data_IF_441880752866
#
_entry.id   IF_441880752866
#
_cell.length_a   1.000
_cell.length_b   1.000
_cell.length_c   1.000
_cell.angle_alpha   90.00
_cell.angle_beta   90.00
_cell.angle_gamma   90.00
#
_symmetry.space_group_name_H-M   'P 1'
#
loop_
_entity.id
_entity.type
_entity.pdbx_description
1 polymer ?
#
# COMPACT_ATOMS: atom_id res chain seq x y z
N UNK A 1 1.85 8.01 -3.57
CA UNK A 1 0.95 7.18 -2.98
C UNK A 1 0.73 6.77 -1.66
N UNK A 2 -0.47 6.63 -1.46
CA UNK A 2 -1.05 6.67 -0.41
C UNK A 2 -2.01 5.58 -0.51
N UNK A 3 -2.12 4.68 1.03
CA UNK A 3 -3.05 3.35 0.72
C UNK A 3 -4.36 3.77 1.70
N UNK A 4 -5.05 2.91 1.54
CA UNK A 4 -6.45 2.85 2.14
C UNK A 4 -5.44 2.07 3.48
N UNK A 5 -5.34 2.84 4.86
CA UNK A 5 -4.93 2.20 5.94
C UNK A 5 -5.61 0.93 6.35
N UNK A 6 -6.67 1.17 6.80
CA UNK A 6 -7.43 0.01 6.89
C UNK A 6 -7.69 -1.04 6.80
N UNK A 7 -7.11 -1.04 5.18
CA UNK A 7 -7.31 -2.41 4.57
C UNK A 7 -6.15 -2.83 4.66
N UNK A 8 -4.48 -1.89 4.54
CA UNK A 8 -3.11 -2.49 4.76
C UNK A 8 -3.16 -2.89 6.38
N UNK A 9 -4.44 -2.62 7.30
CA UNK A 9 -4.13 -2.75 8.69
C UNK A 9 -4.96 -4.12 8.82
N UNK A 10 -6.20 -4.25 8.09
CA UNK A 10 -6.45 -5.51 8.07
C UNK A 10 -5.85 -6.61 7.82
N UNK A 11 -5.26 -6.92 6.28
CA UNK A 11 -4.52 -7.74 5.70
C UNK A 11 -3.12 -7.97 6.92
N UNK A 12 -2.71 -7.06 7.82
CA UNK A 12 -1.78 -7.41 8.66
C UNK A 12 -2.00 -8.11 9.70
N UNK A 13 -3.37 -7.99 10.33
CA UNK A 13 -4.00 -8.63 11.57
C UNK A 13 -4.35 -10.03 11.01
N UNK A 14 -4.69 -9.91 9.73
CA UNK A 14 -5.49 -11.37 8.99
C UNK A 14 -4.14 -12.06 8.75
N UNK A 15 -2.97 -11.87 8.52
CA UNK A 15 -1.91 -12.80 8.09
C UNK A 15 -0.77 -13.18 9.80
N UNK A 16 -1.19 -11.90 10.72
CA UNK A 16 -0.08 -12.04 11.63
C UNK A 16 1.17 -11.20 11.79
N UNK A 17 1.17 -10.16 10.53
CA UNK A 17 2.45 -9.37 9.84
C UNK A 17 2.72 -8.46 10.75
N UNK A 18 3.98 -8.02 11.00
CA UNK A 18 4.26 -6.67 11.89
C UNK A 18 4.91 -6.01 10.70
N UNK A 19 4.83 -4.69 11.19
CA UNK A 19 5.68 -3.49 10.02
C UNK A 19 6.97 -4.07 9.40
N UNK A 20 7.56 -4.85 10.33
CA UNK A 20 9.19 -5.78 10.50
C UNK A 20 8.58 -6.25 9.37
N UNK A 21 8.23 -7.30 9.39
CA UNK A 21 7.91 -8.76 8.69
C UNK A 21 7.47 -7.87 7.46
N UNK A 22 6.54 -6.90 7.32
CA UNK A 22 5.96 -6.24 5.72
C UNK A 22 7.30 -5.62 5.10
N UNK A 23 8.34 -4.85 5.83
CA UNK A 23 9.21 -4.25 5.28
C UNK A 23 10.45 -5.12 4.79
N UNK A 24 10.33 -6.16 5.74
CA UNK A 24 11.33 -7.27 4.74
C UNK A 24 10.99 -8.22 3.86
N UNK A 25 9.64 -8.24 3.75
CA UNK A 25 9.18 -9.04 2.65
C UNK A 25 8.83 -8.17 1.46
N UNK A 26 8.85 -6.87 1.38
CA UNK A 26 8.54 -5.85 0.39
C UNK A 26 9.89 -5.07 0.23
N UNK A 27 10.92 -5.10 0.38
CA UNK A 27 12.02 -5.25 0.25
C UNK A 27 12.84 -3.76 0.58
N UNK A 28 11.83 -3.02 1.54
CA UNK A 28 11.89 -1.45 1.63
C UNK A 28 12.49 -1.74 3.55
N UNK A 29 12.63 -0.07 3.69
CA UNK A 29 12.75 0.24 4.93
C UNK A 29 11.57 0.24 6.01
N UNK A 30 11.56 0.18 7.37
CA UNK A 30 9.96 0.27 8.50
C UNK A 30 9.38 0.87 8.14
N UNK A 31 10.25 2.46 8.38
CA UNK A 31 10.08 3.78 8.20
C UNK A 31 8.89 3.84 7.01
N UNK A 32 8.87 3.11 6.05
CA UNK A 32 8.74 2.97 4.57
C UNK A 32 6.63 2.54 5.01
N UNK A 33 6.76 1.04 5.59
CA UNK A 33 5.92 0.43 5.89
C UNK A 33 5.13 1.29 6.72
N UNK A 34 5.69 1.92 7.74
CA UNK A 34 5.20 3.09 9.01
C UNK A 34 4.07 4.14 8.03
N UNK A 35 4.96 4.90 7.13
CA UNK A 35 4.28 5.61 6.63
C UNK A 35 3.56 5.44 5.87
N UNK A 36 3.27 3.96 5.01
CA UNK A 36 2.15 3.19 4.61
C UNK A 36 0.90 3.30 5.78
N UNK A 37 1.66 2.46 6.75
CA UNK A 37 0.00 2.64 7.88
C UNK A 37 -0.51 3.99 8.50
N UNK A 38 0.32 4.92 8.37
CA UNK A 38 -0.06 6.21 9.11
C UNK A 38 -0.66 7.36 7.80
N UNK A 39 -0.82 6.53 6.56
CA UNK A 39 -1.45 7.54 5.64
C UNK A 39 -0.68 8.57 4.79
N UNK A 40 0.45 8.38 5.41
CA UNK A 40 1.73 9.61 4.72
C UNK A 40 2.18 8.60 3.34
N UNK A 41 2.13 9.74 2.35
CA UNK A 41 2.37 9.38 1.02
C UNK A 41 3.73 8.67 0.96
N UNK A 42 4.28 7.75 0.14
CA UNK A 42 5.41 7.50 -0.30
C UNK A 42 5.94 7.39 -1.47
N UNK A 43 7.17 7.35 -1.63
CA UNK A 43 8.07 7.74 -2.99
C UNK A 43 7.35 6.52 -3.91
N UNK A 44 8.01 6.86 -4.91
CA UNK A 44 7.97 5.80 -5.97
C UNK A 44 8.42 4.26 -5.98
N UNK A 45 9.30 3.97 -5.44
CA UNK A 45 10.40 3.17 -5.01
C UNK A 45 9.38 2.06 -4.43
N UNK A 46 8.55 2.88 -3.53
CA UNK A 46 8.27 2.10 -2.31
C UNK A 46 6.94 1.73 -2.93
N UNK A 47 5.95 3.11 -3.61
CA UNK A 47 5.12 2.29 -4.67
C UNK A 47 5.02 0.78 -5.33
N UNK A 48 6.03 0.93 -6.01
CA UNK A 48 6.10 0.01 -7.22
C UNK A 48 6.30 -1.01 -6.00
N UNK A 49 7.23 -1.32 -5.05
CA UNK A 49 7.37 -2.63 -4.38
C UNK A 49 6.14 -2.77 -3.46
N UNK A 50 5.17 -2.37 -3.04
CA UNK A 50 4.12 -2.79 -2.75
C UNK A 50 3.30 -2.82 -3.74
N UNK A 51 3.11 -2.22 -4.75
CA UNK A 51 2.40 -3.37 -6.07
C UNK A 51 2.70 -4.55 -6.35
N UNK A 52 4.21 -4.89 -6.41
CA UNK A 52 4.39 -5.77 -6.74
C UNK A 52 4.48 -7.09 -5.59
N UNK A 53 4.40 -6.66 -4.54
CA UNK A 53 4.53 -7.57 -3.23
C UNK A 53 2.90 -7.99 -2.99
N UNK A 54 1.81 -7.03 -3.27
CA UNK A 54 0.24 -7.33 -3.26
C UNK A 54 -0.14 -7.96 -4.83
N UNK A 55 0.35 -7.80 -5.97
CA UNK A 55 0.14 -7.56 -7.05
C UNK A 55 -0.62 -6.81 -7.65
N UNK A 56 -0.98 -6.66 -8.82
CA UNK A 56 -1.86 -5.27 -9.76
C UNK A 56 -3.26 -5.52 -8.83
N UNK A 57 -3.55 -6.30 -8.96
CA UNK A 57 -5.09 -6.36 -8.36
C UNK A 57 -5.64 -6.07 -6.80
N UNK A 58 -4.92 -6.55 -6.14
CA UNK A 58 -4.61 -6.37 -4.63
C UNK A 58 -4.36 -5.01 -4.37
N UNK A 59 -3.22 -4.32 -4.92
CA UNK A 59 -2.74 -3.51 -4.79
C UNK A 59 -3.49 -2.16 -5.22
N UNK A 60 -4.28 -2.61 -6.32
CA UNK A 60 -4.96 -1.10 -6.77
C UNK A 60 -6.33 -0.94 -6.10
N UNK A 61 -7.13 -1.66 -5.63
CA UNK A 61 -7.82 -1.72 -4.38
C UNK A 61 -7.75 -1.34 -3.11
N UNK A 62 -6.37 -0.85 -2.52
CA UNK A 62 -5.70 -0.77 -1.80
C UNK A 62 -5.46 0.76 -1.30
N UNK A 63 -4.45 1.39 -2.65
CA UNK A 63 -4.19 2.59 -2.90
C UNK A 63 -5.61 3.56 -3.21
N UNK A 64 -5.16 4.75 -1.91
CA UNK A 64 -6.17 5.80 -2.01
C UNK A 64 -6.46 7.02 -3.36
N UNK A 65 -6.78 6.35 -4.30
CA UNK A 65 -6.51 7.19 -5.37
C UNK A 65 -6.93 8.74 -5.30
N UNK A 66 -7.97 8.98 -4.40
CA UNK A 66 -8.20 10.14 -4.44
C UNK A 66 -7.84 10.49 -3.55
N UNK A 67 -7.04 10.61 -2.37
CA UNK A 67 -6.00 11.17 -1.58
C UNK A 67 -5.06 11.52 -2.59
N UNK A 68 -4.47 10.67 -3.82
CA UNK A 68 -3.31 11.59 -4.43
C UNK A 68 -3.84 12.40 -6.00
N UNK A 69 -5.39 12.85 -5.89
CA UNK A 69 -5.74 13.44 -6.64
C UNK A 69 -6.14 12.66 -8.09
N UNK A 70 -5.83 11.56 -8.17
CA UNK A 70 -6.02 10.49 -9.15
C UNK A 70 -7.87 9.54 -9.22
N UNK A 71 -7.69 9.05 -10.87
CA UNK A 71 -8.83 8.11 -10.56
C UNK A 71 -8.24 7.07 -10.71
N UNK A 72 -8.66 5.78 -10.30
CA UNK A 72 -8.38 4.39 -10.16
C UNK A 72 -8.65 4.06 -11.66
N UNK A 73 -7.46 3.88 -12.44
CA UNK A 73 -7.50 3.59 -13.71
C UNK A 73 -8.32 1.86 -13.89
N UNK A 74 -8.63 0.78 -12.98
CA UNK A 74 -9.13 0.01 -13.14
C UNK A 74 -10.23 -0.08 -13.02
N UNK A 75 -10.92 1.43 -12.38
CA UNK A 75 -12.31 0.77 -11.84
C UNK A 75 -13.43 2.49 -12.56
N UNK A 76 -12.56 2.62 -13.58
CA UNK A 76 -12.98 4.11 -14.65
C UNK A 76 -14.17 3.26 -15.28
N UNK A 77 -14.70 3.80 -15.44
CA UNK A 77 -15.34 3.81 -16.53
C UNK A 77 -16.16 4.62 -16.88
N UNK A 78 -15.85 5.13 -16.58
CA UNK A 78 -15.57 5.94 -17.90
C UNK A 78 -16.71 6.74 -17.97
#
# INVERSE_FOLDING_TARGET
>A
MKVKTELLQAFMQKYGITAAILAREMGVAVAEVEKLLSGTAVGEETARRFIYYFGADEAVKMIDWAAIGKQNPFTDKG
#
